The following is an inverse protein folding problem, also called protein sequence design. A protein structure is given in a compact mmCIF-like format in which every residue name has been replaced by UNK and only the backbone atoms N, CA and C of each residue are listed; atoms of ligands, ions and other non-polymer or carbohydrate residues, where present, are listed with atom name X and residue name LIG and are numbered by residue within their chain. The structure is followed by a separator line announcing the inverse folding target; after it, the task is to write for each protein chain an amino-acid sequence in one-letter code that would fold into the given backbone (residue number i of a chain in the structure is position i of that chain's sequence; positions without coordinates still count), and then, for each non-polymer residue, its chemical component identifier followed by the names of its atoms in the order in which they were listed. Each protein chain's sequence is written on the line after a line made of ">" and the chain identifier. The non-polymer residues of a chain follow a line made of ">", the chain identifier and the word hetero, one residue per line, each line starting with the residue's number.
data_IF_498556019473
#
_entry.id   IF_498556019473
#
_cell.length_a   1.000
_cell.length_b   1.000
_cell.length_c   1.000
_cell.angle_alpha   90.00
_cell.angle_beta   90.00
_cell.angle_gamma   90.00
#
_symmetry.space_group_name_H-M   'P 1'
#
loop_
_entity.id
_entity.type
_entity.pdbx_description
1 polymer ?
#
# COMPACT_ATOMS: atom_id res chain seq x y z
N UNK A 1 -31.27 79.74 27.51
CA UNK A 1 -32.45 79.90 28.61
C UNK A 1 -33.74 78.94 27.31
N UNK A 2 -33.83 77.50 28.61
CA UNK A 2 -35.26 77.42 28.50
C UNK A 2 -36.34 77.10 27.13
N UNK A 3 -36.79 75.98 26.74
CA UNK A 3 -37.44 75.38 27.66
C UNK A 3 -38.22 74.25 26.72
N UNK A 4 -38.06 72.60 26.99
CA UNK A 4 -39.26 71.82 27.52
C UNK A 4 -40.30 71.89 27.11
N UNK A 5 -41.01 70.62 26.67
CA UNK A 5 -42.19 70.20 26.68
C UNK A 5 -42.31 68.92 25.85
N UNK A 6 -42.34 67.90 25.22
CA UNK A 6 -43.56 67.15 25.81
C UNK A 6 -44.89 66.71 25.29
N UNK A 7 -44.61 65.09 25.05
CA UNK A 7 -45.89 63.77 25.14
C UNK A 7 -46.85 63.97 23.82
N UNK A 8 -46.59 63.34 22.92
CA UNK A 8 -48.20 62.22 22.54
C UNK A 8 -47.73 60.84 21.45
N UNK A 9 -47.44 60.26 21.50
CA UNK A 9 -48.93 58.92 21.57
C UNK A 9 -49.42 58.77 19.93
N UNK A 10 -49.00 58.04 19.30
CA UNK A 10 -49.81 57.76 18.28
C UNK A 10 -49.60 55.96 17.66
N UNK A 11 -50.44 54.66 17.98
CA UNK A 11 -50.24 54.14 17.97
C UNK A 11 -50.39 53.63 16.15
N UNK A 12 -49.94 53.58 15.11
CA UNK A 12 -50.20 53.13 13.84
C UNK A 12 -50.03 51.93 13.81
N UNK A 13 -51.13 50.83 13.56
CA UNK A 13 -50.69 49.41 12.91
C UNK A 13 -50.80 49.27 11.42
N UNK A 14 -49.49 48.95 10.94
CA UNK A 14 -49.28 48.99 9.63
C UNK A 14 -49.41 47.36 9.32
N UNK A 15 -51.04 46.98 8.70
CA UNK A 15 -50.41 45.39 8.25
C UNK A 15 -49.68 45.21 7.15
N UNK A 16 -48.08 44.81 7.45
CA UNK A 16 -47.50 44.28 6.29
C UNK A 16 -48.17 42.49 6.16
N UNK A 17 -48.56 42.85 4.77
CA UNK A 17 -48.71 41.76 3.18
C UNK A 17 -47.39 41.27 3.59
N UNK A 18 -47.11 39.79 3.64
CA UNK A 18 -46.20 38.80 3.73
C UNK A 18 -46.15 38.45 2.08
N UNK A 19 -45.14 38.77 1.02
CA UNK A 19 -45.45 38.02 -0.22
C UNK A 19 -43.77 37.17 0.16
N UNK A 20 -44.40 36.12 0.10
CA UNK A 20 -43.58 34.34 0.38
C UNK A 20 -43.30 33.90 -0.86
N UNK A 21 -41.73 34.59 -1.08
CA UNK A 21 -40.67 34.61 -2.34
C UNK A 21 -40.37 33.13 -2.14
N UNK A 22 -40.89 31.62 -2.50
CA UNK A 22 -40.42 30.84 -3.05
C UNK A 22 -39.05 30.52 -3.45
N UNK A 23 -37.99 30.48 -3.07
CA UNK A 23 -36.80 30.16 -3.86
C UNK A 23 -36.45 29.08 -3.88
N UNK A 24 -36.85 28.46 -5.06
CA UNK A 24 -36.32 27.04 -5.06
C UNK A 24 -34.97 26.68 -5.24
N UNK A 25 -33.92 26.32 -4.27
CA UNK A 25 -32.77 26.41 -4.24
C UNK A 25 -32.47 24.98 -4.06
N UNK A 26 -31.88 24.10 -5.07
CA UNK A 26 -31.67 23.06 -4.90
C UNK A 26 -30.24 22.91 -4.09
N UNK A 27 -30.32 22.71 -3.27
CA UNK A 27 -29.16 22.16 -2.11
C UNK A 27 -28.74 21.26 -2.94
N UNK A 28 -27.62 21.19 -2.85
CA UNK A 28 -26.42 20.13 -3.26
C UNK A 28 -26.64 19.28 -1.62
N UNK A 29 -26.36 18.08 -1.28
CA UNK A 29 -26.18 17.46 -0.20
C UNK A 29 -25.32 17.70 0.37
N UNK A 30 -25.01 18.17 1.31
CA UNK A 30 -23.81 18.91 2.19
C UNK A 30 -23.44 17.48 2.59
N UNK A 31 -22.58 16.60 1.84
CA UNK A 31 -21.96 15.29 2.67
C UNK A 31 -21.44 15.47 4.18
N UNK A 32 -22.22 15.50 4.77
CA UNK A 32 -21.93 15.57 6.54
C UNK A 32 -20.81 14.65 6.13
N UNK A 33 -19.45 14.29 6.71
CA UNK A 33 -18.57 13.25 6.90
C UNK A 33 -19.33 13.41 8.68
N UNK A 34 -20.17 12.34 9.60
CA UNK A 34 -20.19 12.17 10.41
C UNK A 34 -18.94 11.24 10.97
N UNK A 35 -18.31 11.45 11.96
CA UNK A 35 -17.46 11.19 12.73
C UNK A 35 -18.25 10.02 13.20
N UNK A 36 -17.88 8.42 13.46
CA UNK A 36 -18.33 7.18 13.43
C UNK A 36 -18.58 7.50 14.93
N UNK A 37 -19.74 7.31 15.15
CA UNK A 37 -20.13 7.54 17.00
C UNK A 37 -19.26 6.94 18.02
N UNK A 38 -18.42 5.78 17.12
CA UNK A 38 -17.81 5.49 18.38
C UNK A 38 -16.35 5.00 17.74
N UNK A 39 -15.48 5.19 17.77
CA UNK A 39 -13.85 5.17 17.22
C UNK A 39 -13.62 3.51 17.36
N UNK A 40 -13.33 3.13 16.52
CA UNK A 40 -12.89 1.41 16.30
C UNK A 40 -11.74 1.01 17.13
N UNK A 41 -11.51 0.35 17.96
CA UNK A 41 -10.10 -0.23 18.17
C UNK A 41 -9.31 -0.87 17.02
N UNK A 42 -8.14 -0.09 16.91
CA UNK A 42 -7.17 -1.19 15.78
C UNK A 42 -7.05 -2.74 16.56
N UNK A 43 -7.14 -3.53 15.63
CA UNK A 43 -6.96 -4.94 15.83
C UNK A 43 -5.33 -5.27 15.73
N UNK A 44 -5.30 -6.02 16.88
CA UNK A 44 -3.46 -6.90 16.93
C UNK A 44 -3.63 -7.63 15.91
N UNK A 45 -2.43 -7.14 15.51
CA UNK A 45 -2.11 -7.95 14.44
C UNK A 45 -1.30 -9.28 14.81
N UNK A 46 -1.23 -10.09 13.79
CA UNK A 46 -0.93 -11.83 14.39
C UNK A 46 0.49 -11.80 13.55
N UNK A 47 1.71 -11.57 13.98
CA UNK A 47 2.78 -11.90 13.41
C UNK A 47 2.91 -13.50 12.80
N UNK A 48 2.27 -14.52 13.66
CA UNK A 48 2.54 -15.82 13.32
C UNK A 48 1.73 -16.53 12.05
N UNK A 49 0.47 -15.73 12.08
CA UNK A 49 -0.51 -15.75 10.80
C UNK A 49 0.46 -15.15 9.30
N UNK A 50 1.05 -14.10 9.63
CA UNK A 50 1.63 -13.07 8.35
C UNK A 50 3.29 -14.30 8.07
N UNK A 51 3.86 -14.63 9.06
CA UNK A 51 4.97 -15.64 8.94
C UNK A 51 4.83 -16.98 8.09
N UNK A 52 3.48 -17.45 8.97
CA UNK A 52 2.87 -18.35 7.47
C UNK A 52 2.75 -18.10 6.40
N UNK A 53 2.41 -16.92 6.19
CA UNK A 53 1.92 -16.80 4.42
C UNK A 53 3.12 -16.67 4.03
N UNK A 54 4.15 -16.23 4.45
CA UNK A 54 5.20 -16.07 3.83
C UNK A 54 5.75 -17.16 3.95
N UNK A 55 5.92 -18.24 4.48
CA UNK A 55 6.40 -19.76 4.46
C UNK A 55 5.97 -20.25 3.18
N UNK A 56 4.09 -20.25 3.37
CA UNK A 56 4.12 -21.15 2.22
C UNK A 56 3.97 -20.30 0.88
N UNK A 57 4.26 -18.78 0.54
CA UNK A 57 4.42 -18.60 -0.78
C UNK A 57 6.02 -19.27 -0.83
N UNK A 58 7.51 -19.95 0.09
CA UNK A 58 8.18 -20.59 -0.10
C UNK A 58 7.93 -21.96 -0.49
N UNK A 59 7.44 -22.79 -0.05
CA UNK A 59 7.12 -23.72 -0.03
C UNK A 59 7.05 -24.28 -1.50
N UNK A 60 5.82 -23.51 -2.19
CA UNK A 60 6.04 -23.43 -3.72
C UNK A 60 7.20 -23.72 -4.14
N UNK A 61 8.00 -22.73 -3.85
CA UNK A 61 9.40 -22.93 -4.92
C UNK A 61 9.48 -21.42 -5.13
N UNK A 62 10.76 -20.74 -6.05
CA UNK A 62 10.64 -19.53 -6.37
C UNK A 62 9.62 -19.35 -7.58
N UNK A 63 8.79 -18.04 -7.29
CA UNK A 63 7.59 -17.59 -7.99
C UNK A 63 8.48 -16.74 -9.66
N UNK A 64 9.04 -17.28 -9.91
CA UNK A 64 9.72 -16.95 -11.03
C UNK A 64 8.12 -16.90 -12.22
N UNK A 65 8.07 -15.94 -12.83
CA UNK A 65 7.15 -15.97 -13.81
C UNK A 65 7.19 -16.89 -15.06
N UNK A 66 6.32 -17.26 -15.24
CA UNK A 66 6.28 -18.79 -16.46
C UNK A 66 6.44 -20.35 -15.85
N UNK A 67 6.59 -20.09 -14.31
CA UNK A 67 6.59 -21.40 -13.54
C UNK A 67 5.70 -22.17 -13.56
N UNK A 68 5.82 -23.03 -12.91
CA UNK A 68 4.56 -23.90 -11.90
C UNK A 68 4.35 -23.40 -10.82
N UNK A 69 5.91 -23.05 -9.51
CA UNK A 69 5.41 -22.10 -8.83
C UNK A 69 5.01 -21.29 -8.74
N UNK A 70 4.93 -20.78 -9.80
CA UNK A 70 4.40 -19.42 -9.49
C UNK A 70 2.98 -19.05 -10.14
N UNK A 71 2.40 -20.38 -10.75
CA UNK A 71 1.01 -20.19 -11.30
C UNK A 71 0.35 -21.01 -10.34
N UNK A 72 0.76 -22.16 -9.32
CA UNK A 72 0.36 -22.66 -7.88
C UNK A 72 0.44 -21.15 -7.00
N UNK A 73 1.36 -20.13 -7.12
CA UNK A 73 1.09 -19.23 -5.87
C UNK A 73 -0.05 -18.50 -6.14
N UNK A 74 -0.12 -17.77 -7.58
CA UNK A 74 -1.30 -17.07 -7.85
C UNK A 74 -2.16 -17.53 -7.58
N UNK A 75 -2.83 -18.86 -7.82
CA UNK A 75 -4.17 -19.48 -7.97
C UNK A 75 -4.28 -19.55 -5.87
N UNK A 76 -3.59 -19.65 -5.46
CA UNK A 76 -3.54 -19.43 -3.70
C UNK A 76 -4.00 -18.49 -3.46
N UNK A 77 -2.86 -17.44 -3.71
CA UNK A 77 -3.00 -15.90 -3.04
C UNK A 77 -4.61 -15.48 -3.53
N UNK A 78 -4.99 -15.74 -5.04
CA UNK A 78 -6.27 -15.42 -5.38
C UNK A 78 -7.43 -15.95 -4.27
N UNK A 79 -7.09 -17.19 -4.17
CA UNK A 79 -7.51 -17.86 -3.20
C UNK A 79 -8.04 -17.49 -1.42
N UNK A 80 -6.92 -16.85 -1.39
CA UNK A 80 -6.90 -16.18 -0.12
C UNK A 80 -7.48 -14.92 -0.01
N UNK A 81 -7.20 -13.94 -0.74
CA UNK A 81 -8.45 -13.04 -1.17
C UNK A 81 -9.79 -13.16 -0.68
N UNK A 82 -10.14 -14.00 -2.02
CA UNK A 82 -11.38 -14.43 -1.90
C UNK A 82 -12.24 -14.69 -0.66
N UNK A 83 -11.24 -15.86 0.04
CA UNK A 83 -11.14 -16.58 0.87
C UNK A 83 -11.56 -15.01 2.67
N UNK A 84 -10.80 -14.31 2.45
CA UNK A 84 -11.05 -13.19 3.06
C UNK A 84 -12.36 -12.09 3.31
N UNK A 85 -12.83 -12.64 2.02
CA UNK A 85 -14.72 -11.53 1.58
C UNK A 85 -14.01 -10.56 0.44
N UNK A 86 -12.54 -10.49 -0.16
CA UNK A 86 -12.21 -9.55 -1.01
C UNK A 86 -13.03 -10.06 -2.69
N UNK A 87 -13.49 -8.65 -3.27
CA UNK A 87 -13.35 -8.87 -4.38
C UNK A 87 -12.60 -9.06 -5.56
N UNK A 88 -12.07 -10.24 -6.15
CA UNK A 88 -10.77 -10.51 -6.66
C UNK A 88 -10.67 -10.43 -7.93
N UNK A 89 -9.91 -9.25 -8.56
CA UNK A 89 -9.50 -9.21 -10.28
C UNK A 89 -8.27 -9.41 -10.28
N UNK A 90 -8.14 -10.38 -11.20
CA UNK A 90 -6.98 -11.03 -11.90
C UNK A 90 -6.78 -10.60 -13.24
N UNK A 91 -5.24 -9.54 -12.99
CA UNK A 91 -5.22 -8.35 -14.52
C UNK A 91 -3.89 -8.81 -15.06
N UNK A 92 -4.34 -9.93 -16.23
CA UNK A 92 -3.39 -11.04 -16.77
C UNK A 92 -2.82 -9.89 -17.87
N UNK A 93 -1.57 -9.84 -17.87
CA UNK A 93 -0.78 -9.09 -19.39
C UNK A 93 0.34 -9.74 -19.89
N UNK A 94 0.96 -9.76 -21.09
CA UNK A 94 2.49 -10.30 -21.15
C UNK A 94 3.44 -9.36 -21.58
N UNK A 95 4.46 -8.96 -20.60
CA UNK A 95 5.35 -7.90 -21.28
C UNK A 95 6.04 -8.95 -21.28
N UNK A 96 7.29 -7.73 -22.22
CA UNK A 96 8.44 -8.50 -23.05
C UNK A 96 9.76 -8.17 -21.97
N UNK A 97 10.71 -8.87 -21.49
CA UNK A 97 11.65 -8.42 -20.44
C UNK A 97 12.30 -7.95 -21.50
N UNK A 98 13.79 -7.48 -20.67
CA UNK A 98 14.77 -6.64 -21.35
C UNK A 98 15.82 -7.88 -21.85
N UNK A 99 16.20 -9.30 -21.81
CA UNK A 99 16.15 -10.67 -22.38
C UNK A 99 15.60 -10.93 -23.67
N UNK A 100 14.32 -10.21 -24.05
CA UNK A 100 12.99 -10.63 -24.96
C UNK A 100 11.85 -11.78 -24.90
N UNK A 101 12.27 -12.00 -23.57
CA UNK A 101 11.37 -13.18 -23.14
C UNK A 101 9.83 -12.68 -23.18
N UNK A 102 9.08 -13.10 -23.17
CA UNK A 102 7.70 -12.88 -22.94
C UNK A 102 7.20 -13.83 -21.61
N UNK A 103 6.58 -12.77 -20.83
CA UNK A 103 6.11 -13.83 -19.51
C UNK A 103 4.15 -13.55 -19.61
N UNK A 104 4.14 -14.44 -18.82
CA UNK A 104 2.84 -14.86 -18.51
C UNK A 104 2.61 -14.22 -16.74
N UNK A 105 1.99 -12.76 -17.36
CA UNK A 105 1.95 -11.88 -15.56
C UNK A 105 0.66 -11.85 -15.63
N UNK A 106 0.36 -11.66 -14.12
CA UNK A 106 -0.67 -11.64 -13.34
C UNK A 106 -0.97 -10.85 -12.26
N UNK A 107 -1.13 -9.20 -12.06
CA UNK A 107 -1.68 -8.63 -11.02
C UNK A 107 -2.78 -9.33 -10.66
N UNK A 108 -2.91 -9.59 -9.07
CA UNK A 108 -3.60 -10.03 -7.99
C UNK A 108 -4.15 -8.63 -7.50
N UNK A 109 -5.38 -8.59 -7.54
CA UNK A 109 -6.22 -7.22 -7.23
C UNK A 109 -7.37 -7.81 -5.80
N UNK A 110 -7.03 -7.27 -4.96
CA UNK A 110 -8.18 -7.99 -4.16
C UNK A 110 -8.77 -6.38 -3.55
N UNK A 111 -10.05 -6.34 -3.78
CA UNK A 111 -11.19 -4.69 -3.17
C UNK A 111 -11.70 -5.53 -1.63
N UNK A 112 -11.67 -4.57 -0.70
CA UNK A 112 -12.56 -5.04 0.39
C UNK A 112 -13.30 -3.60 0.45
N UNK A 113 -14.28 -3.90 0.66
CA UNK A 113 -15.48 -2.69 0.40
C UNK A 113 -15.42 -2.09 -0.79
N UNK A 114 -15.26 -2.22 -2.26
CA UNK A 114 -15.19 -1.66 -3.73
C UNK A 114 -16.11 -0.41 -3.62
N UNK A 115 -17.60 -1.22 -3.15
CA UNK A 115 -18.59 0.47 -2.92
C UNK A 115 -18.32 1.34 -2.16
N UNK A 116 -16.97 1.26 -1.44
CA UNK A 116 -17.19 2.57 -0.88
C UNK A 116 -16.21 3.66 -1.94
N UNK A 117 -16.20 4.64 -1.64
CA UNK A 117 -15.08 5.94 -2.45
C UNK A 117 -13.88 6.43 -1.90
N UNK A 118 -13.97 6.38 -0.02
CA UNK A 118 -13.11 6.62 0.50
C UNK A 118 -12.22 5.34 0.79
N UNK A 119 -11.17 5.54 0.23
CA UNK A 119 -10.00 4.41 0.15
C UNK A 119 -8.43 4.58 -0.07
N UNK A 120 -7.94 3.29 0.47
CA UNK A 120 -6.56 3.46 0.18
C UNK A 120 -5.73 1.95 -0.12
N UNK A 121 -4.57 2.37 -0.64
CA UNK A 121 -4.10 1.37 -1.35
C UNK A 121 -2.92 0.92 -1.04
N UNK A 122 -2.79 -0.55 -0.82
CA UNK A 122 -1.69 -1.80 0.10
C UNK A 122 -1.26 -2.29 -1.43
N UNK A 123 0.03 -2.32 -1.51
CA UNK A 123 0.59 -3.37 -2.49
C UNK A 123 1.81 -3.87 -1.79
N UNK A 124 2.32 -5.23 -2.67
CA UNK A 124 4.12 -5.95 -2.61
C UNK A 124 3.66 -6.00 -3.95
N UNK A 125 5.07 -6.43 -4.37
CA UNK A 125 5.03 -7.53 -5.21
C UNK A 125 5.07 -9.18 -5.46
N UNK A 126 4.41 -10.29 -6.02
CA UNK A 126 4.56 -11.69 -5.93
C UNK A 126 5.36 -12.57 -6.34
N UNK A 127 5.96 -11.78 -7.30
CA UNK A 127 6.97 -12.53 -8.06
C UNK A 127 8.02 -13.10 -7.24
N UNK A 128 9.31 -13.47 -8.16
CA UNK A 128 11.17 -13.32 -7.39
C UNK A 128 11.69 -13.43 -8.20
N UNK A 129 13.05 -12.75 -8.08
CA UNK A 129 14.00 -12.81 -8.91
C UNK A 129 14.54 -14.18 -9.58
N UNK A 130 14.54 -14.22 -11.16
CA UNK A 130 15.30 -15.45 -11.97
C UNK A 130 16.79 -15.62 -11.54
N UNK A 131 17.50 -14.88 -10.78
CA UNK A 131 18.89 -14.84 -11.02
C UNK A 131 19.22 -14.12 -9.47
N UNK A 132 20.12 -15.09 -8.96
CA UNK A 132 20.94 -15.12 -7.59
C UNK A 132 22.12 -14.11 -8.29
N UNK A 133 21.63 -12.94 -8.75
CA UNK A 133 23.26 -11.57 -9.37
C UNK A 133 23.04 -10.89 -8.27
N UNK A 134 23.13 -10.67 -7.54
CA UNK A 134 23.44 -9.46 -6.29
C UNK A 134 24.82 -9.49 -6.11
N UNK A 135 25.27 -8.65 -6.29
CA UNK A 135 26.84 -7.78 -6.92
C UNK A 135 28.10 -8.51 -6.53
N UNK A 136 27.26 -8.75 -4.58
CA UNK A 136 28.68 -9.03 -4.25
C UNK A 136 28.12 -10.98 -3.40
N UNK A 137 27.36 -11.10 -4.46
CA UNK A 137 27.25 -12.98 -4.32
C UNK A 137 28.11 -13.49 -5.42
N UNK A 138 28.72 -14.46 -4.61
CA UNK A 138 29.59 -15.75 -5.03
C UNK A 138 29.28 -16.68 -5.67
N UNK A 139 28.01 -16.87 -5.63
CA UNK A 139 27.71 -18.55 -5.28
C UNK A 139 27.19 -18.65 -7.15
N UNK A 140 25.73 -19.25 -7.33
CA UNK A 140 25.60 -19.67 -8.87
C UNK A 140 24.26 -18.65 -9.23
N UNK A 141 24.90 -18.02 -10.17
CA UNK A 141 23.83 -16.24 -10.85
C UNK A 141 23.02 -16.98 -11.57
N UNK A 142 23.01 -18.03 -11.61
CA UNK A 142 22.02 -18.60 -13.21
C UNK A 142 20.67 -18.95 -11.94
N UNK A 143 21.02 -19.36 -10.80
CA UNK A 143 19.60 -20.16 -10.16
C UNK A 143 18.77 -19.25 -9.65
N UNK A 144 17.19 -19.29 -9.50
CA UNK A 144 16.32 -18.13 -8.94
C UNK A 144 16.27 -17.96 -7.75
N UNK A 145 16.05 -17.19 -6.99
CA UNK A 145 16.14 -16.41 -5.35
C UNK A 145 14.79 -17.03 -5.35
N UNK A 146 14.76 -17.83 -3.61
CA UNK A 146 13.50 -18.34 -3.29
C UNK A 146 12.68 -16.92 -3.21
N UNK A 147 13.17 -15.96 -2.73
CA UNK A 147 12.50 -14.39 -2.24
C UNK A 147 11.07 -14.45 -1.08
N UNK A 148 11.97 -15.29 -0.05
CA UNK A 148 11.09 -14.77 1.36
C UNK A 148 10.94 -13.68 1.35
N UNK A 149 11.76 -12.40 1.78
CA UNK A 149 11.88 -11.28 2.03
C UNK A 149 11.40 -10.29 0.65
N UNK A 150 12.42 -10.81 -0.37
CA UNK A 150 12.30 -10.10 -0.97
C UNK A 150 11.00 -10.52 -2.55
N UNK A 151 9.40 -10.08 -2.27
CA UNK A 151 8.34 -10.07 -2.40
C UNK A 151 7.69 -10.91 -1.63
N UNK A 152 8.10 -11.65 -0.64
CA UNK A 152 7.31 -12.94 0.05
C UNK A 152 6.44 -11.96 1.01
N UNK A 153 7.85 -11.17 2.10
CA UNK A 153 7.09 -10.76 3.51
C UNK A 153 6.02 -9.60 3.07
N UNK A 154 6.32 -8.69 2.37
CA UNK A 154 5.14 -7.91 1.91
C UNK A 154 3.69 -8.47 1.91
N UNK A 155 3.69 -9.53 0.92
CA UNK A 155 2.30 -10.05 0.92
C UNK A 155 2.14 -11.29 1.54
N UNK A 156 2.98 -11.35 2.57
CA UNK A 156 2.63 -11.96 3.89
C UNK A 156 1.86 -11.26 5.09
N UNK A 157 2.41 -9.97 4.83
CA UNK A 157 2.06 -9.01 5.64
C UNK A 157 0.62 -8.68 5.38
N UNK A 158 0.01 -8.23 3.99
CA UNK A 158 -0.88 -7.67 3.73
C UNK A 158 -2.03 -8.83 3.33
N UNK A 159 -1.70 -10.38 3.54
CA UNK A 159 -2.73 -11.29 3.69
C UNK A 159 -3.44 -11.23 4.89
N UNK A 160 -2.47 -11.13 5.71
CA UNK A 160 -2.77 -10.93 7.24
C UNK A 160 -3.71 -10.08 7.61
N UNK A 161 -3.20 -8.40 6.87
CA UNK A 161 -4.07 -7.17 7.21
C UNK A 161 -5.58 -7.78 6.58
N UNK A 162 -5.49 -8.43 5.17
CA UNK A 162 -7.03 -8.63 4.41
C UNK A 162 -7.80 -9.53 5.30
N UNK A 163 -6.96 -10.54 6.38
CA UNK A 163 -7.58 -11.82 7.52
C UNK A 163 -8.37 -10.37 8.47
N UNK A 164 -7.36 -9.66 9.20
CA UNK A 164 -8.26 -8.90 9.81
C UNK A 164 -9.27 -7.88 9.69
N UNK A 165 -9.13 -7.89 8.47
CA UNK A 165 -10.12 -6.93 7.66
C UNK A 165 -11.65 -7.34 7.80
N UNK A 166 -11.58 -8.53 7.22
CA UNK A 166 -12.28 -9.83 7.41
C UNK A 166 -12.90 -9.75 8.83
N UNK A 167 -12.06 -10.28 9.85
CA UNK A 167 -12.59 -10.53 10.98
C UNK A 167 -12.84 -9.60 12.39
N UNK A 168 -12.63 -8.15 11.49
CA UNK A 168 -13.07 -6.70 12.29
C UNK A 168 -13.26 -5.82 11.40
N UNK A 169 -14.40 -5.87 11.04
CA UNK A 169 -15.30 -4.84 9.79
C UNK A 169 -14.93 -3.52 9.86
N UNK A 170 -14.48 -2.77 8.41
CA UNK A 170 -14.31 -1.25 9.24
C UNK A 170 -14.91 -0.55 7.94
N UNK A 171 -15.62 0.31 8.07
CA UNK A 171 -16.24 1.05 6.64
C UNK A 171 -15.32 2.37 5.60
N UNK A 172 -14.57 1.85 5.43
CA UNK A 172 -13.20 1.92 4.97
C UNK A 172 -12.59 1.42 3.69
N UNK A 173 -12.68 1.67 2.22
CA UNK A 173 -12.43 0.41 1.26
C UNK A 173 -10.88 0.48 1.03
N UNK A 174 -10.20 -0.77 1.01
CA UNK A 174 -9.29 -1.29 0.95
C UNK A 174 -8.52 -2.06 -0.54
N UNK A 175 -7.85 -1.39 -1.01
CA UNK A 175 -7.32 -2.47 -2.34
C UNK A 175 -5.99 -2.67 -1.45
N UNK A 176 -5.76 -3.89 -1.79
CA UNK A 176 -4.55 -4.82 -1.58
C UNK A 176 -4.29 -5.31 -3.03
N UNK A 177 -3.34 -5.06 -3.71
CA UNK A 177 -2.17 -4.84 -5.54
C UNK A 177 -1.32 -6.12 -4.68
N UNK A 178 -1.18 -6.99 -5.28
CA UNK A 178 0.15 -7.93 -5.46
C UNK A 178 0.68 -7.91 -6.99
N UNK A 179 1.83 -6.88 -7.46
CA UNK A 179 2.33 -6.44 -8.75
C UNK A 179 3.30 -7.71 -8.99
N UNK A 180 3.04 -8.75 -10.18
CA UNK A 180 3.83 -9.63 -10.83
C UNK A 180 4.67 -9.11 -11.49
N UNK A 181 6.04 -9.26 -11.79
CA UNK A 181 7.01 -9.44 -13.00
C UNK A 181 7.32 -8.26 -12.63
N UNK A 182 8.07 -7.68 -11.47
CA UNK A 182 8.44 -6.61 -10.93
C UNK A 182 10.05 -7.20 -10.33
N UNK A 183 10.14 -8.25 -10.35
CA UNK A 183 11.89 -8.65 -10.23
C UNK A 183 12.56 -9.30 -11.62
N UNK A 184 11.68 -8.95 -12.82
CA UNK A 184 12.51 -9.65 -13.61
C UNK A 184 13.72 -8.63 -14.55
N UNK A 185 14.08 -7.52 -13.67
CA UNK A 185 14.56 -6.07 -14.75
C UNK A 185 15.97 -6.85 -15.01
N UNK A 186 16.81 -5.79 -15.91
CA UNK A 186 17.77 -5.95 -16.31
C UNK A 186 19.10 -5.53 -14.96
N UNK A 187 19.76 -6.14 -14.19
CA UNK A 187 21.32 -6.28 -12.87
C UNK A 187 21.88 -5.73 -14.05
N UNK A 188 22.20 -5.10 -14.90
CA UNK A 188 23.30 -4.74 -15.54
C UNK A 188 23.63 -3.18 -15.26
N UNK A 189 24.68 -2.68 -14.65
CA UNK A 189 25.57 -1.81 -14.88
C UNK A 189 24.85 -0.14 -15.63
N UNK A 190 24.73 -0.77 -16.57
CA UNK A 190 23.77 0.86 -17.54
C UNK A 190 22.11 0.14 -17.73
N UNK A 191 21.73 -0.74 -17.11
CA UNK A 191 20.39 -0.89 -17.55
C UNK A 191 19.56 0.14 -17.38
N UNK A 192 18.19 0.24 -18.26
CA UNK A 192 17.23 1.02 -17.70
C UNK A 192 16.59 0.62 -16.74
N UNK A 193 15.90 1.57 -15.83
CA UNK A 193 15.04 1.32 -14.58
C UNK A 193 13.57 0.44 -15.05
N UNK A 194 12.76 1.12 -16.42
CA UNK A 194 11.70 0.55 -16.95
C UNK A 194 11.83 -0.81 -17.61
N UNK A 195 12.86 -1.37 -17.13
CA UNK A 195 13.23 -2.90 -17.68
C UNK A 195 12.39 -3.90 -16.35
N UNK A 196 12.05 -2.98 -14.53
CA UNK A 196 11.36 -3.41 -13.39
C UNK A 196 10.57 -3.27 -13.30
N UNK A 197 9.61 -3.87 -12.35
CA UNK A 197 8.32 -3.54 -12.40
C UNK A 197 7.27 -3.73 -13.23
N UNK A 198 7.28 -4.02 -13.79
CA UNK A 198 6.24 -4.71 -14.88
C UNK A 198 5.37 -4.88 -14.57
N UNK A 199 4.68 -5.57 -13.48
CA UNK A 199 3.44 -5.26 -13.30
C UNK A 199 2.91 -3.94 -12.61
N UNK A 200 3.41 -3.40 -12.11
CA UNK A 200 2.76 -1.84 -11.78
C UNK A 200 3.23 -1.04 -12.66
N UNK A 201 4.25 -0.57 -13.57
CA UNK A 201 3.89 0.01 -14.92
C UNK A 201 2.63 -0.31 -15.78
N UNK A 202 2.25 -1.90 -15.74
CA UNK A 202 1.03 -2.17 -16.51
C UNK A 202 -0.01 -1.89 -15.84
N UNK A 203 -0.27 -1.91 -14.59
CA UNK A 203 -1.55 -1.99 -13.72
C UNK A 203 -1.88 -0.04 -13.86
N UNK A 204 -0.85 0.78 -13.79
CA UNK A 204 -0.95 1.72 -13.75
C UNK A 204 -1.30 2.70 -14.74
N UNK A 205 -0.95 1.93 -16.11
CA UNK A 205 -1.74 2.78 -17.21
C UNK A 205 -2.88 1.43 -17.67
N UNK A 206 -3.17 0.54 -16.55
CA UNK A 206 -4.59 -0.11 -17.15
C UNK A 206 -5.69 0.28 -15.73
N UNK A 207 -5.99 0.99 -14.72
CA UNK A 207 -6.72 1.12 -13.52
C UNK A 207 -7.80 0.61 -13.63
N UNK A 208 -8.23 -0.46 -13.24
CA UNK A 208 -9.17 -1.21 -13.00
C UNK A 208 -10.22 -0.35 -11.71
N UNK A 209 -10.33 0.94 -11.55
CA UNK A 209 -11.38 2.09 -10.77
C UNK A 209 -12.02 2.66 -12.04
N UNK A 210 -13.51 2.26 -11.64
CA UNK A 210 -14.58 3.10 -12.43
C UNK A 210 -15.09 4.02 -11.59
N UNK A 211 -16.13 4.93 -11.83
CA UNK A 211 -16.31 6.14 -11.89
C UNK A 211 -16.17 7.13 -10.88
N UNK A 212 -15.10 7.53 -11.39
CA UNK A 212 -13.94 8.40 -10.54
C UNK A 212 -13.33 8.08 -9.66
N UNK A 213 -13.68 6.82 -8.88
CA UNK A 213 -13.22 6.29 -7.49
C UNK A 213 -11.84 6.00 -7.71
N UNK A 214 -10.85 6.50 -6.81
CA UNK A 214 -9.66 5.89 -6.45
C UNK A 214 -8.53 6.38 -5.54
N UNK A 215 -8.09 5.76 -4.99
CA UNK A 215 -7.51 5.42 -3.50
C UNK A 215 -6.80 6.97 -3.50
N UNK A 216 -7.23 7.92 -2.18
CA UNK A 216 -6.61 8.55 -1.28
C UNK A 216 -4.81 8.86 -1.46
N UNK A 217 -4.56 7.33 -1.31
CA UNK A 217 -2.64 7.46 -1.45
C UNK A 217 -2.80 5.19 -1.70
N UNK A 218 -1.26 5.25 -1.31
CA UNK A 218 -0.95 3.98 -1.54
C UNK A 218 0.11 3.73 -0.49
N UNK A 219 0.57 2.82 0.15
CA UNK A 219 1.74 1.79 0.62
C UNK A 219 2.01 0.96 -0.16
N UNK A 220 3.52 0.97 -0.32
CA UNK A 220 4.02 0.34 -0.68
C UNK A 220 4.71 -1.18 -0.12
N UNK A 221 5.06 -2.19 -0.03
CA UNK A 221 5.64 -2.98 1.00
C UNK A 221 6.77 -3.88 0.15
N UNK A 222 7.95 -3.71 0.27
CA UNK A 222 8.74 -4.59 0.03
C UNK A 222 10.36 -4.66 0.91
N UNK A 223 10.28 -6.17 0.60
CA UNK A 223 11.60 -6.69 1.71
C UNK A 223 11.28 -5.60 3.33
N UNK A 224 10.10 -6.13 3.60
CA UNK A 224 9.86 -5.92 5.26
C UNK A 224 9.84 -6.59 6.29
N UNK A 225 10.40 -8.03 5.95
CA UNK A 225 10.48 -9.36 6.73
C UNK A 225 11.84 -9.42 7.80
N UNK A 226 13.52 -8.96 7.03
CA UNK A 226 14.54 -8.92 7.57
C UNK A 226 14.12 -8.64 9.46
N UNK A 227 15.60 -9.37 10.24
CA UNK A 227 15.91 -8.94 11.61
C UNK A 227 16.20 -7.24 11.17
N UNK A 228 16.13 -6.89 12.35
CA UNK A 228 16.50 -5.54 12.26
C UNK A 228 16.48 -4.54 10.85
N UNK A 229 15.28 -4.65 10.86
CA UNK A 229 15.06 -3.99 9.56
C UNK A 229 14.92 -2.25 9.68
N UNK A 230 15.57 -1.06 9.02
CA UNK A 230 15.48 0.10 9.11
C UNK A 230 14.60 0.62 7.56
N UNK A 231 13.90 1.38 7.86
CA UNK A 231 12.81 1.50 6.55
C UNK A 231 13.09 2.89 6.85
N UNK A 232 13.49 4.21 5.63
CA UNK A 232 14.17 5.35 6.04
C UNK A 232 13.69 5.93 4.62
N UNK A 233 13.51 7.24 4.40
CA UNK A 233 12.73 7.89 3.26
C UNK A 233 13.38 7.67 2.34
N UNK A 234 12.83 6.98 0.92
CA UNK A 234 13.25 6.84 -0.22
C UNK A 234 13.23 8.63 -0.67
N UNK A 235 13.79 8.60 -1.85
CA UNK A 235 13.47 10.17 -2.67
C UNK A 235 11.98 9.90 -3.34
N UNK A 236 11.46 9.08 -3.78
CA UNK A 236 10.05 9.39 -4.84
C UNK A 236 9.30 9.34 -3.45
N UNK A 237 9.09 8.82 -2.17
CA UNK A 237 7.87 8.65 -1.32
C UNK A 237 8.29 10.30 -0.60
N UNK A 238 9.61 10.13 -0.15
CA UNK A 238 9.74 12.38 0.18
C UNK A 238 9.32 13.46 -1.01
N UNK A 239 9.91 12.97 -2.20
CA UNK A 239 9.00 13.80 -3.55
C UNK A 239 7.70 14.05 -3.58
N UNK A 240 6.72 12.90 -3.83
CA UNK A 240 5.61 12.68 -4.42
C UNK A 240 5.07 12.49 -3.36
N UNK A 241 4.92 11.86 -2.37
CA UNK A 241 3.83 11.41 -1.23
C UNK A 241 4.96 11.92 0.17
N UNK A 242 5.50 13.19 0.23
CA UNK A 242 5.54 13.06 1.52
C UNK A 242 4.64 13.68 3.02
N UNK A 243 3.07 13.94 2.13
CA UNK A 243 2.41 14.08 3.45
C UNK A 243 1.93 12.38 3.94
N UNK A 244 2.01 11.43 3.27
CA UNK A 244 1.38 10.33 3.41
C UNK A 244 2.68 9.54 4.65
N UNK A 245 3.63 9.87 4.43
CA UNK A 245 5.34 9.64 4.49
C UNK A 245 5.05 9.75 6.10
N UNK A 246 5.00 11.37 6.47
CA UNK A 246 5.26 11.83 7.28
C UNK A 246 3.90 11.24 8.69
N UNK A 247 2.99 10.98 7.73
CA UNK A 247 1.44 10.06 8.10
C UNK A 247 2.06 8.97 8.97
N UNK A 248 2.72 7.99 8.28
CA UNK A 248 2.67 6.87 8.76
C UNK A 248 3.72 6.52 9.38
N UNK A 249 5.29 7.82 9.17
CA UNK A 249 6.31 7.25 10.25
C UNK A 249 5.75 7.47 11.67
N UNK A 250 5.23 9.21 11.38
CA UNK A 250 5.34 9.79 12.58
C UNK A 250 4.00 9.00 13.71
N UNK A 251 2.80 7.49 13.10
CA UNK A 251 2.03 7.34 13.59
C UNK A 251 3.17 5.76 14.02
N UNK A 252 3.90 5.50 13.31
CA UNK A 252 4.71 4.10 13.99
C UNK A 252 5.51 4.65 15.05
N UNK A 253 6.43 5.79 14.94
CA UNK A 253 6.93 6.85 15.96
C UNK A 253 5.80 6.29 17.41
N UNK A 254 4.98 7.02 17.15
CA UNK A 254 3.48 7.23 18.25
C UNK A 254 3.69 5.63 19.02
N UNK A 255 3.44 4.53 17.84
CA UNK A 255 3.43 3.48 18.21
C UNK A 255 4.63 2.50 19.39
N UNK A 256 5.63 3.41 19.09
CA UNK A 256 6.65 2.64 19.75
C UNK A 256 7.29 1.85 18.45
N UNK A 257 7.56 1.98 17.34
CA UNK A 257 8.07 0.92 16.13
C UNK A 257 9.32 2.48 15.82
N UNK A 258 9.58 3.13 15.95
CA UNK A 258 10.63 4.08 15.45
C UNK A 258 11.97 3.33 15.78
N UNK A 259 12.54 2.41 15.78
CA UNK A 259 13.73 1.84 15.81
C UNK A 259 13.23 1.11 14.30
N UNK A 260 12.40 1.01 13.91
CA UNK A 260 12.25 0.06 12.58
C UNK A 260 11.82 1.37 11.34
N UNK A 261 11.29 2.48 11.41
CA UNK A 261 10.74 3.56 11.17
C UNK A 261 11.41 4.93 11.30
N UNK A 262 12.48 4.90 10.46
CA UNK A 262 13.77 6.20 10.65
C UNK A 262 13.52 7.19 9.91
N UNK A 263 13.62 8.40 10.23
CA UNK A 263 13.71 9.70 9.67
C UNK A 263 15.17 10.27 9.24
N UNK A 264 15.36 8.75 7.97
CA UNK A 264 16.90 9.09 7.53
C UNK A 264 16.40 8.87 5.75
N UNK A 265 17.17 9.83 5.09
CA UNK A 265 16.88 9.40 3.98
C UNK A 265 17.78 8.24 3.45
N UNK A 266 17.36 7.41 2.10
CA UNK A 266 17.84 6.41 2.52
C UNK A 266 18.22 6.36 0.34
N UNK A 267 18.00 7.66 -0.11
CA UNK A 267 18.90 7.79 -1.51
C UNK A 267 17.09 7.37 -2.72
N UNK A 268 17.32 7.50 -3.55
CA UNK A 268 16.88 6.80 -5.23
C UNK A 268 16.37 5.12 -4.70
N UNK A 269 15.29 4.63 -5.28
CA UNK A 269 14.97 3.68 -5.74
C UNK A 269 14.54 3.22 -6.92
N UNK A 270 14.25 2.59 -7.63
CA UNK A 270 13.40 2.22 -8.83
C UNK A 270 12.66 0.85 -8.04
N UNK A 271 11.25 1.24 -7.65
CA UNK A 271 10.42 -0.05 -7.29
C UNK A 271 9.18 0.44 -7.78
N UNK A 272 7.72 -0.60 -7.13
CA UNK A 272 6.88 -0.50 -7.87
C UNK A 272 6.09 1.16 -8.06
N UNK A 273 5.91 2.06 -6.58
CA UNK A 273 5.94 2.79 -5.95
C UNK A 273 6.21 4.11 -6.82
N UNK A 274 7.14 4.15 -7.98
CA UNK A 274 7.57 4.89 -9.08
C UNK A 274 6.30 4.80 -9.89
N UNK A 275 6.03 3.83 -10.68
CA UNK A 275 5.67 3.72 -11.37
C UNK A 275 3.99 4.29 -11.34
N UNK A 276 3.18 3.58 -9.89
CA UNK A 276 1.93 4.11 -9.01
C UNK A 276 2.30 5.91 -8.80
N UNK A 277 3.08 6.47 -8.66
CA UNK A 277 3.34 7.95 -8.32
C UNK A 277 3.36 8.23 -10.05
N UNK A 278 4.27 8.14 -10.72
CA UNK A 278 4.22 8.75 -11.84
C UNK A 278 3.82 8.66 -13.21
N UNK A 279 2.75 7.27 -13.23
CA UNK A 279 2.13 7.00 -14.24
C UNK A 279 0.16 7.17 -13.86
N UNK A 280 0.09 6.62 -13.00
CA UNK A 280 -1.20 6.67 -12.38
C UNK A 280 -1.52 7.96 -11.01
N UNK A 281 -0.79 8.94 -10.81
CA UNK A 281 -0.87 10.09 -10.48
C UNK A 281 -1.41 9.39 -8.99
N UNK A 282 -1.57 8.50 -8.42
CA UNK A 282 -1.56 8.18 -7.12
C UNK A 282 -0.39 8.48 -5.78
N UNK A 283 -0.21 9.46 -5.00
CA UNK A 283 0.60 9.07 -3.75
C UNK A 283 0.83 7.88 -3.34
N UNK A 284 1.93 7.42 -3.44
CA UNK A 284 2.38 5.99 -3.16
C UNK A 284 3.98 6.34 -2.28
N UNK A 285 3.66 5.68 -0.78
CA UNK A 285 5.18 5.21 -0.21
C UNK A 285 5.51 4.27 -0.36
N UNK A 286 6.73 3.84 -0.35
CA UNK A 286 7.45 2.50 -0.16
C UNK A 286 7.95 2.70 1.38
N UNK A 287 7.93 1.43 2.06
CA UNK A 287 8.35 0.70 3.21
C UNK A 287 9.25 -0.09 2.94
N UNK A 288 10.29 0.03 2.63
CA UNK A 288 11.30 -0.91 1.92
C UNK A 288 13.04 -0.96 2.97
N UNK A 289 13.53 -1.99 3.23
CA UNK A 289 14.39 -2.17 4.36
C UNK A 289 15.67 -1.89 3.21
N UNK A 290 16.23 -0.81 3.70
CA UNK A 290 17.51 -0.06 2.93
C UNK A 290 18.54 0.09 3.75
N UNK A 291 19.04 -0.96 4.71
CA UNK A 291 20.52 -0.43 5.33
C UNK A 291 21.27 0.28 5.47
N UNK A 292 22.00 1.50 5.93
CA UNK A 292 22.62 2.65 5.71
C UNK A 292 24.04 2.26 5.49
N UNK A 293 24.49 0.65 6.37
CA UNK A 293 25.80 0.01 6.29
C UNK A 293 25.70 -1.05 4.93
N UNK A 294 24.98 -1.39 4.78
CA UNK A 294 24.94 -2.42 3.46
C UNK A 294 25.62 -1.67 2.29
N UNK A 295 26.74 -2.59 1.46
CA UNK A 295 27.28 -2.45 0.13
C UNK A 295 26.32 -2.38 -1.20
N UNK A 296 25.13 -2.62 -0.89
CA UNK A 296 24.22 -2.67 -2.45
C UNK A 296 23.23 -1.92 -2.17
N UNK A 297 23.28 -1.37 -1.09
CA UNK A 297 21.99 -0.62 -0.41
C UNK A 297 20.74 -1.33 -0.28
N UNK A 298 20.92 -2.86 -0.05
CA UNK A 298 20.07 -3.90 0.41
C UNK A 298 20.28 -4.70 1.30
N UNK A 299 19.89 -5.69 1.89
CA UNK A 299 19.74 -6.58 2.80
C UNK A 299 20.87 -7.69 2.14
N UNK A 300 21.40 -8.06 3.14
CA UNK A 300 22.59 -9.35 2.93
C UNK A 300 22.25 -10.11 1.75
N UNK A 301 20.93 -11.23 1.76
CA UNK A 301 20.52 -11.74 0.94
C UNK A 301 19.56 -11.43 0.29
N UNK A 302 19.87 -9.95 -0.32
CA UNK A 302 18.69 -9.49 -1.64
C UNK A 302 19.65 -9.94 -2.92
N UNK A 303 19.09 -10.30 -3.87
CA UNK A 303 18.91 -11.16 -4.32
C UNK A 303 20.28 -12.63 -4.98
N UNK A 304 20.27 -13.28 -3.79
CA UNK A 304 20.92 -14.35 -3.20
C UNK A 304 20.33 -15.41 -3.15
N UNK A 305 20.91 -16.67 -3.42
CA UNK A 305 20.20 -17.89 -3.09
C UNK A 305 19.76 -18.21 -1.34
N UNK A 306 19.91 -17.16 -0.99
CA UNK A 306 20.24 -16.93 0.80
C UNK A 306 18.63 -16.32 1.30
N UNK A 307 18.08 -15.58 0.48
CA UNK A 307 16.83 -15.16 0.82
C UNK A 307 15.49 -16.34 0.68
N UNK A 308 15.75 -16.85 2.17
CA UNK A 308 14.74 -18.12 2.80
C UNK A 308 14.05 -17.63 3.62
N UNK A 309 12.89 -18.45 4.46
CA UNK A 309 12.27 -18.66 4.96
C UNK A 309 13.34 -18.41 6.43
N UNK A 310 14.17 -18.38 6.73
CA UNK A 310 14.84 -18.25 7.88
C UNK A 310 15.12 -16.98 8.48
N UNK A 311 15.48 -16.18 7.54
CA UNK A 311 15.74 -14.59 7.16
C UNK A 311 14.86 -13.56 7.49
N UNK A 312 13.71 -14.33 7.80
CA UNK A 312 12.36 -13.55 8.18
C UNK A 312 12.08 -13.74 9.73
N UNK A 313 12.34 -12.36 10.15
CA UNK A 313 12.00 -11.95 11.50
C UNK A 313 9.85 -11.64 11.65
N UNK A 314 9.63 -12.44 12.80
CA UNK A 314 8.09 -12.28 13.09
C UNK A 314 7.92 -10.83 13.63
N UNK A 315 8.61 -10.21 14.25
CA UNK A 315 8.66 -9.57 14.79
C UNK A 315 9.01 -7.90 13.89
N UNK A 316 9.72 -7.78 12.99
CA UNK A 316 9.70 -7.41 11.79
C UNK A 316 8.55 -7.12 11.04
N UNK A 317 7.98 -8.10 10.81
CA UNK A 317 6.33 -8.15 10.22
C UNK A 317 5.57 -7.66 11.24
N UNK A 318 5.46 -7.68 12.64
CA UNK A 318 4.52 -7.05 13.28
C UNK A 318 4.47 -5.99 13.28
N UNK A 319 5.74 -5.10 13.19
CA UNK A 319 5.67 -3.60 13.42
C UNK A 319 5.26 -3.05 12.23
N UNK A 320 5.29 -3.37 11.12
CA UNK A 320 4.57 -3.21 9.46
C UNK A 320 3.41 -3.66 9.70
N UNK A 321 3.19 -4.66 10.02
CA UNK A 321 1.77 -4.80 9.33
C UNK A 321 0.39 -4.42 11.14
N UNK A 322 1.39 -3.72 12.18
CA UNK A 322 0.50 -3.15 13.27
C UNK A 322 0.61 -1.83 12.38
N UNK A 323 1.52 -1.06 12.13
CA UNK A 323 1.03 -0.04 11.52
C UNK A 323 0.05 0.40 10.25
N UNK A 324 0.10 0.15 9.54
CA UNK A 324 -0.83 -0.59 8.32
C UNK A 324 -2.13 -0.86 8.92
N UNK A 325 -2.37 -1.74 10.15
CA UNK A 325 -3.58 -1.90 10.68
C UNK A 325 -4.08 -0.48 11.25
N UNK A 326 -3.10 0.32 11.96
CA UNK A 326 -3.68 1.72 12.93
C UNK A 326 -4.04 2.27 11.41
N UNK A 327 -3.10 2.83 10.33
CA UNK A 327 -3.47 3.38 9.13
C UNK A 327 -4.75 3.20 8.87
N UNK A 328 -5.43 1.86 8.65
CA UNK A 328 -6.45 1.54 8.51
C UNK A 328 -7.48 1.89 9.09
N UNK A 329 -7.44 1.66 10.63
CA UNK A 329 -8.15 2.32 11.77
C UNK A 329 -8.65 3.07 11.90
N UNK A 330 -7.26 4.15 11.96
CA UNK A 330 -7.48 5.42 12.60
C UNK A 330 -8.26 6.26 11.35
N UNK A 331 -7.55 6.16 9.90
CA UNK A 331 -8.14 6.92 8.95
C UNK A 331 -9.90 6.70 8.73
N UNK A 332 -10.35 5.93 9.44
CA UNK A 332 -11.59 5.12 9.60
C UNK A 332 -12.38 6.60 10.59
N UNK A 333 -11.63 6.46 11.57
CA UNK A 333 -11.85 7.10 12.77
C UNK A 333 -11.65 8.25 12.53
N UNK A 334 -11.06 8.77 11.33
CA UNK A 334 -10.69 10.34 11.47
C UNK A 334 -10.00 11.08 12.13
N UNK A 335 -8.56 9.80 12.69
CA UNK A 335 -7.78 10.21 14.20
C UNK A 335 -6.43 10.46 13.07
N UNK A 336 -6.56 10.29 11.58
CA UNK A 336 -5.02 10.09 11.05
C UNK A 336 -5.51 11.03 9.53
#
# INVERSE_FOLDING_TARGET
>A
MKNKLALLGGLICVLALGFTFCKNGKGQPEIVNEKPATALKVPAFNRDSAFQFVNKQTEFGPRVPNTAAHQVCKNWLSAKLKGYGLEVIEQNFTPTTFDGKKLNSTNIIGQYRPELSRRILLAAHWDSRPFADSPDFSGDKTKPVMGADDGGSGVGVLLEVARQLQANPVDIGVDIVFFDAEDYGDGSENAKPDTWCLGSQHWAKNLHYKNGIRPEYGILLDMVGAPSARFGFDDVSYEKANDVLQKVWGLAKEMGYGQYFVEEPTGGITDDHVYVNYIAGIKMIDIINKPAASKTGFVDHWHTDGDTIDKIDRYTLRAVGQVLLAVIYREFNGEL
#
